data_IF_853019646741
#
_entry.id   IF_853019646741
#
_cell.length_a   1.000
_cell.length_b   1.000
_cell.length_c   1.000
_cell.angle_alpha   90.00
_cell.angle_beta   90.00
_cell.angle_gamma   90.00
#
_symmetry.space_group_name_H-M   'P 1'
#
loop_
_entity.id
_entity.type
_entity.pdbx_description
1 polymer ?
#
# COMPACT_ATOMS: atom_id res chain seq x y z
N UNK A 1 23.51 -5.87 -19.48
CA UNK A 1 22.82 -5.88 -20.21
C UNK A 1 21.32 -5.48 -19.90
N UNK A 2 20.83 -6.16 -18.31
CA UNK A 2 19.63 -6.05 -18.04
C UNK A 2 18.82 -4.39 -17.63
N UNK A 3 19.88 -3.72 -17.34
CA UNK A 3 19.96 -2.67 -16.59
C UNK A 3 19.51 -1.37 -17.71
N UNK A 4 20.17 -1.70 -18.74
CA UNK A 4 20.17 -0.75 -20.43
C UNK A 4 18.23 -1.14 -20.95
N UNK A 5 18.33 -2.27 -20.86
CA UNK A 5 16.98 -2.37 -21.40
C UNK A 5 15.98 -2.13 -20.38
N UNK A 6 15.71 -2.06 -19.13
CA UNK A 6 14.73 -1.16 -17.86
C UNK A 6 15.01 -0.06 -18.10
N UNK A 7 15.88 0.76 -18.57
CA UNK A 7 15.52 1.66 -18.58
C UNK A 7 15.73 2.61 -19.90
N UNK A 8 15.06 1.54 -20.93
CA UNK A 8 14.53 2.09 -22.19
C UNK A 8 13.23 1.76 -21.98
N UNK A 9 12.16 3.01 -22.60
CA UNK A 9 11.01 3.30 -22.84
C UNK A 9 9.95 2.18 -23.82
N UNK A 10 10.66 0.87 -24.26
CA UNK A 10 10.23 0.12 -25.02
C UNK A 10 9.00 -0.73 -24.76
N UNK A 11 7.74 -0.96 -25.67
CA UNK A 11 6.47 -1.31 -24.92
C UNK A 11 7.11 -2.96 -24.62
N UNK A 12 7.74 -3.42 -25.04
CA UNK A 12 8.41 -4.65 -24.35
C UNK A 12 8.92 -4.75 -23.26
N UNK A 13 9.30 -3.75 -22.31
CA UNK A 13 9.68 -3.75 -21.06
C UNK A 13 8.19 -3.52 -19.64
N UNK A 14 7.25 -3.50 -20.70
CA UNK A 14 6.15 -3.70 -19.63
C UNK A 14 5.60 -5.54 -19.56
N UNK A 15 6.13 -6.50 -20.27
CA UNK A 15 6.19 -7.70 -20.07
C UNK A 15 7.27 -8.36 -19.39
N UNK A 16 7.66 -7.16 -18.95
CA UNK A 16 9.81 -7.79 -18.41
C UNK A 16 9.05 -7.76 -16.77
N UNK A 17 8.62 -7.13 -16.45
CA UNK A 17 8.24 -7.10 -15.02
C UNK A 17 6.95 -7.85 -14.21
N UNK A 18 5.69 -8.25 -15.12
CA UNK A 18 5.17 -9.57 -14.73
C UNK A 18 5.70 -10.86 -14.91
N UNK A 19 6.32 -11.06 -15.68
CA UNK A 19 6.99 -12.01 -16.02
C UNK A 19 8.18 -12.51 -14.79
N UNK A 20 8.91 -11.33 -14.53
CA UNK A 20 9.69 -11.44 -13.78
C UNK A 20 9.08 -11.89 -11.61
N UNK A 21 7.68 -11.20 -11.81
CA UNK A 21 6.55 -11.42 -10.54
C UNK A 21 6.46 -12.63 -10.61
N UNK A 22 6.04 -13.43 -11.70
CA UNK A 22 5.85 -14.55 -11.81
C UNK A 22 6.71 -15.76 -11.53
N UNK A 23 7.83 -15.33 -12.32
CA UNK A 23 9.18 -16.28 -11.54
C UNK A 23 9.60 -16.28 -10.48
N UNK A 24 9.89 -15.03 -9.59
CA UNK A 24 10.23 -14.83 -8.20
C UNK A 24 8.50 -15.33 -7.08
N UNK A 25 7.56 -15.56 -7.49
CA UNK A 25 6.42 -16.07 -7.29
C UNK A 25 5.84 -17.05 -7.65
N UNK A 26 7.00 -18.03 -8.48
CA UNK A 26 6.43 -19.32 -8.76
C UNK A 26 6.72 -20.58 -7.34
N UNK A 27 7.20 -19.92 -6.99
CA UNK A 27 7.47 -21.19 -5.59
C UNK A 27 5.50 -21.02 -4.96
N UNK A 28 5.25 -20.00 -4.02
CA UNK A 28 3.74 -19.60 -3.30
C UNK A 28 3.05 -20.49 -4.45
N UNK A 29 2.85 -19.93 -5.85
CA UNK A 29 1.82 -20.45 -6.92
C UNK A 29 1.72 -21.78 -7.18
N UNK A 30 2.63 -22.53 -6.51
CA UNK A 30 2.96 -24.25 -7.15
C UNK A 30 2.69 -24.60 -5.49
N UNK A 31 3.47 -24.07 -4.32
CA UNK A 31 2.41 -24.60 -2.70
C UNK A 31 2.33 -23.43 -2.32
N UNK A 32 0.90 -23.07 -2.49
CA UNK A 32 0.46 -21.83 -2.30
C UNK A 32 -0.38 -22.70 -0.36
N UNK A 33 -0.09 -21.19 0.50
CA UNK A 33 0.31 -21.20 1.95
C UNK A 33 -0.90 -20.17 2.55
N UNK A 34 -1.88 -20.26 3.76
CA UNK A 34 -2.28 -19.62 4.10
C UNK A 34 -1.46 -18.29 4.53
N UNK A 35 -1.55 -17.14 4.67
CA UNK A 35 -1.10 -16.19 5.67
C UNK A 35 -1.35 -16.84 7.44
N UNK A 36 -0.10 -16.65 8.00
CA UNK A 36 -0.63 -16.98 9.41
C UNK A 36 -0.67 -15.63 10.58
N UNK A 37 -2.07 -15.53 10.33
CA UNK A 37 -2.38 -13.88 11.04
C UNK A 37 -2.06 -14.19 12.05
N UNK A 38 -1.71 -12.92 12.91
CA UNK A 38 -1.95 -12.82 14.69
C UNK A 38 -3.35 -12.53 14.73
N UNK A 39 -3.62 -13.12 15.82
CA UNK A 39 -4.97 -12.23 16.44
C UNK A 39 -6.12 -10.82 16.19
N UNK A 40 -6.61 -11.06 15.19
CA UNK A 40 -7.44 -9.76 14.68
C UNK A 40 -6.95 -8.71 13.63
N UNK A 41 -5.77 -9.34 13.22
CA UNK A 41 -5.27 -8.89 12.05
C UNK A 41 -6.21 -8.98 11.08
N UNK A 42 -6.51 -10.42 10.75
CA UNK A 42 -7.53 -10.70 9.97
C UNK A 42 -9.20 -10.58 9.83
N UNK A 43 -9.15 -9.27 10.58
CA UNK A 43 -10.62 -9.25 11.17
C UNK A 43 -11.05 -7.19 11.48
N UNK A 44 -10.04 -7.01 9.89
CA UNK A 44 -9.73 -5.07 9.34
C UNK A 44 -11.52 -5.36 8.87
N UNK A 45 -12.21 -4.21 9.23
CA UNK A 45 -13.60 -4.04 8.74
C UNK A 45 -13.63 -4.87 7.00
N UNK A 46 -13.36 -3.97 6.18
CA UNK A 46 -13.42 -4.44 4.89
C UNK A 46 -12.32 -5.90 4.31
N UNK A 47 -11.43 -6.03 5.00
CA UNK A 47 -10.92 -7.60 4.79
C UNK A 47 -11.32 -8.60 5.11
N UNK A 48 -11.58 -8.66 6.25
CA UNK A 48 -12.88 -9.85 7.26
C UNK A 48 -13.66 -10.52 6.03
N UNK A 49 -14.44 -9.43 5.42
CA UNK A 49 -15.52 -10.14 4.59
C UNK A 49 -14.56 -11.03 3.33
N UNK A 50 -13.77 -10.37 2.96
CA UNK A 50 -12.82 -11.18 1.42
C UNK A 50 -12.01 -12.21 2.03
N UNK A 51 -11.59 -12.15 2.71
CA UNK A 51 -11.06 -13.25 4.10
C UNK A 51 -12.17 -14.25 4.17
N UNK A 52 -12.40 -14.03 4.52
CA UNK A 52 -13.93 -15.54 4.98
C UNK A 52 -14.47 -15.72 4.00
N UNK A 53 -14.36 -14.97 2.37
CA UNK A 53 -14.89 -15.57 1.42
C UNK A 53 -13.99 -16.00 0.20
N UNK A 54 -12.85 -15.99 0.67
CA UNK A 54 -11.57 -17.16 0.34
C UNK A 54 -11.16 -17.43 1.23
N UNK A 55 -11.65 -17.98 2.17
CA UNK A 55 -11.05 -19.40 3.50
C UNK A 55 -11.35 -20.57 2.85
N UNK A 56 -10.37 -21.07 2.94
CA UNK A 56 -10.11 -22.42 2.08
C UNK A 56 -9.34 -22.51 0.96
N UNK A 57 -9.35 -21.37 0.29
CA UNK A 57 -8.81 -21.08 -1.53
C UNK A 57 -7.26 -20.70 -1.44
N UNK A 58 -6.00 -21.17 -1.08
CA UNK A 58 -4.88 -20.84 -0.80
C UNK A 58 -4.20 -20.51 -2.04
N UNK A 59 -5.13 -20.66 -3.10
CA UNK A 59 -4.33 -20.74 -4.87
C UNK A 59 -4.94 -19.25 -5.03
N UNK A 60 -5.70 -19.18 -4.65
CA UNK A 60 -6.75 -17.97 -5.18
C UNK A 60 -6.15 -16.82 -4.29
N UNK A 61 -5.79 -17.03 -3.19
CA UNK A 61 -5.56 -16.00 -2.54
C UNK A 61 -4.34 -16.15 -2.60
N UNK A 62 -3.26 -16.64 -3.48
CA UNK A 62 -1.71 -16.01 -3.94
C UNK A 62 -2.19 -15.28 -5.05
N UNK A 63 -2.78 -15.70 -5.89
CA UNK A 63 -3.07 -15.23 -6.60
C UNK A 63 -3.87 -13.80 -7.08
N UNK A 64 -4.32 -13.38 -6.77
CA UNK A 64 -5.52 -12.30 -6.00
C UNK A 64 -3.99 -11.52 -5.25
N UNK A 65 -3.32 -11.83 -4.57
CA UNK A 65 -2.39 -11.13 -4.00
C UNK A 65 -1.55 -10.46 -5.07
N UNK A 66 -1.16 -11.50 -6.23
CA UNK A 66 -0.35 -11.13 -7.07
C UNK A 66 -0.34 -10.38 -8.07
N UNK A 67 -1.63 -10.24 -8.72
CA UNK A 67 -2.66 -9.49 -8.92
C UNK A 67 -2.62 -8.19 -8.24
N UNK A 68 -2.70 -7.51 -7.38
CA UNK A 68 -3.00 -6.48 -6.58
C UNK A 68 -1.26 -6.28 -6.41
N UNK A 69 -0.49 -7.00 -6.35
CA UNK A 69 0.95 -6.61 -6.16
C UNK A 69 1.42 -6.05 -7.54
N UNK A 70 1.13 -6.31 -8.40
CA UNK A 70 1.36 -5.89 -10.00
C UNK A 70 0.60 -4.61 -10.36
N UNK A 71 -0.75 -4.78 -9.89
CA UNK A 71 -1.18 -3.18 -10.12
C UNK A 71 -0.52 -2.17 -9.23
N UNK A 72 -0.27 -2.30 -8.19
CA UNK A 72 0.96 -1.78 -7.22
C UNK A 72 2.01 -1.09 -7.70
N UNK A 73 2.52 -2.24 -8.50
CA UNK A 73 3.88 -1.98 -9.20
C UNK A 73 3.12 -1.30 -10.39
N UNK A 74 2.22 -1.31 -11.44
CA UNK A 74 1.72 -0.32 -12.49
C UNK A 74 1.24 0.95 -11.92
N UNK A 75 1.27 1.18 -10.65
CA UNK A 75 0.71 2.30 -10.40
C UNK A 75 1.73 3.48 -9.49
N UNK A 76 3.17 2.67 -9.16
CA UNK A 76 4.24 3.28 -8.33
C UNK A 76 4.90 3.89 -10.13
N UNK A 77 4.60 3.29 -11.01
CA UNK A 77 5.36 3.67 -12.34
C UNK A 77 4.48 4.76 -12.94
N UNK A 78 3.36 4.47 -12.71
CA UNK A 78 2.55 5.67 -13.13
C UNK A 78 2.46 7.51 -12.17
N UNK A 79 2.69 7.24 -11.01
CA UNK A 79 2.93 8.25 -10.22
C UNK A 79 4.57 8.73 -10.68
N UNK A 80 5.19 7.82 -10.53
CA UNK A 80 6.51 8.54 -11.14
C UNK A 80 6.54 9.29 -12.45
N UNK A 81 5.92 8.01 -13.34
CA UNK A 81 6.01 9.43 -14.72
C UNK A 81 5.17 10.20 -15.10
N UNK A 82 3.94 10.59 -14.27
CA UNK A 82 3.26 11.90 -14.18
C UNK A 82 3.41 12.78 -13.04
N UNK A 83 4.68 12.83 -12.40
CA UNK A 83 4.67 13.99 -11.39
C UNK A 83 6.43 13.62 -11.14
N UNK A 84 6.73 13.25 -12.58
CA UNK A 84 8.13 13.35 -12.72
C UNK A 84 9.33 13.49 -11.71
N UNK A 85 9.24 12.46 -10.74
CA UNK A 85 9.98 12.29 -9.65
C UNK A 85 11.29 11.74 -9.74
N UNK A 86 11.72 11.01 -11.25
CA UNK A 86 13.14 11.16 -11.96
C UNK A 86 12.72 12.37 -12.95
N UNK A 87 14.27 13.00 -13.17
CA UNK A 87 14.61 13.48 -14.10
C UNK A 87 14.37 13.14 -15.61
N UNK A 88 14.54 12.10 -16.19
CA UNK A 88 13.83 10.97 -16.70
C UNK A 88 13.28 9.94 -16.93
N UNK A 89 11.61 9.86 -17.65
CA UNK A 89 11.04 8.92 -17.89
C UNK A 89 11.74 7.58 -17.97
N UNK A 90 11.58 6.85 -16.54
CA UNK A 90 11.95 5.40 -16.25
C UNK A 90 11.34 4.50 -16.05
N UNK A 91 11.28 3.26 -16.51
CA UNK A 91 10.33 1.89 -16.08
C UNK A 91 11.11 1.49 -15.14
N UNK A 92 12.19 2.16 -14.34
CA UNK A 92 12.60 1.10 -13.32
C UNK A 92 12.30 1.13 -11.84
N UNK A 93 10.72 2.49 -11.80
CA UNK A 93 10.29 1.86 -10.30
C UNK A 93 9.86 0.32 -10.34
N UNK A 94 8.95 0.14 -11.03
CA UNK A 94 8.15 -0.76 -10.62
C UNK A 94 8.85 -2.54 -11.30
N UNK A 95 10.07 -2.49 -11.81
CA UNK A 95 11.09 -3.67 -11.62
C UNK A 95 11.95 -4.03 -10.31
N UNK A 96 12.22 -2.48 -9.98
CA UNK A 96 12.81 -2.44 -8.35
C UNK A 96 11.87 -2.55 -7.35
N UNK A 97 10.42 -1.81 -7.46
CA UNK A 97 9.27 -2.54 -6.34
C UNK A 97 9.38 -4.07 -6.45
N UNK A 98 9.07 -4.62 -7.36
CA UNK A 98 9.15 -5.92 -7.63
C UNK A 98 9.92 -6.95 -6.98
N UNK A 99 10.86 -6.83 -7.40
CA UNK A 99 12.23 -7.29 -6.90
C UNK A 99 12.60 -7.34 -5.45
N UNK A 100 12.14 -5.70 -4.69
CA UNK A 100 12.37 -5.63 -3.48
C UNK A 100 11.52 -6.43 -2.82
N UNK A 101 10.16 -5.91 -3.32
CA UNK A 101 8.83 -6.61 -2.29
C UNK A 101 8.72 -7.94 -2.32
N UNK A 102 9.39 -9.27 -3.58
CA UNK A 102 9.23 -10.57 -3.83
C UNK A 102 9.55 -11.23 -2.67
N UNK A 103 11.07 -10.34 -2.41
CA UNK A 103 11.58 -11.06 -1.26
C UNK A 103 11.07 -11.09 0.22
N UNK A 104 9.46 -10.54 0.43
CA UNK A 104 9.05 -10.52 1.61
C UNK A 104 8.29 -11.96 1.59
N UNK A 105 8.86 -13.36 1.77
CA UNK A 105 8.09 -14.64 1.31
C UNK A 105 6.50 -14.73 1.78
N UNK A 106 6.20 -14.22 3.49
CA UNK A 106 5.66 -14.52 4.10
C UNK A 106 4.14 -12.84 3.02
N UNK A 107 4.49 -12.39 2.59
CA UNK A 107 3.61 -11.59 1.96
C UNK A 107 3.05 -12.26 0.46
N UNK A 108 3.47 -13.03 -0.15
CA UNK A 108 3.31 -13.72 -1.27
C UNK A 108 2.06 -14.80 -1.37
N UNK A 109 1.03 -13.86 -0.44
CA UNK A 109 -0.28 -14.64 0.13
C UNK A 109 -1.25 -13.43 0.29
N UNK A 110 -2.67 -13.66 0.37
CA UNK A 110 -3.38 -12.46 0.71
C UNK A 110 -3.42 -11.97 1.81
N UNK A 111 -3.23 -10.91 1.95
CA UNK A 111 -2.98 -9.98 3.29
C UNK A 111 -3.77 -8.42 3.15
N UNK A 112 -4.11 -8.17 4.44
CA UNK A 112 -4.92 -6.76 4.32
C UNK A 112 -3.88 -5.54 3.59
N UNK A 113 -2.45 -5.99 3.83
CA UNK A 113 -1.98 -4.68 3.12
C UNK A 113 -2.02 -4.45 2.19
N UNK A 114 -2.54 -5.42 0.79
CA UNK A 114 -1.84 -5.26 -0.29
C UNK A 114 -3.62 -4.23 -0.91
N UNK A 115 -4.39 -4.27 0.12
CA UNK A 115 -5.56 -3.44 -0.24
C UNK A 115 -5.34 -2.01 0.29
N UNK A 116 -4.91 -2.28 1.39
CA UNK A 116 -3.72 -1.02 2.27
C UNK A 116 -3.00 -0.47 0.88
N UNK A 117 -2.15 -0.43 0.67
CA UNK A 117 -0.85 -0.10 -0.10
C UNK A 117 -1.58 0.35 -1.48
N UNK A 118 -2.46 -0.24 -1.94
CA UNK A 118 -3.54 0.59 -2.98
C UNK A 118 -4.21 1.87 -3.05
N UNK A 119 -4.78 2.05 -1.47
CA UNK A 119 -5.74 3.20 -1.88
C UNK A 119 -4.68 4.05 -0.81
N UNK A 120 -3.53 3.56 -0.48
CA UNK A 120 -2.33 4.51 -0.49
C UNK A 120 -1.58 5.36 -1.43
N UNK A 121 -1.60 4.39 -2.78
CA UNK A 121 -1.28 5.23 -3.75
C UNK A 121 -2.12 5.89 -4.44
N UNK A 122 -3.66 5.52 -4.29
CA UNK A 122 -4.73 6.83 -4.58
C UNK A 122 -4.66 7.50 -3.87
N UNK A 123 -4.30 7.51 -2.79
CA UNK A 123 -4.03 9.01 -1.72
C UNK A 123 -3.17 9.69 -2.23
N UNK A 124 -1.62 8.79 -2.35
CA UNK A 124 -0.54 10.13 -3.03
C UNK A 124 -0.95 10.18 -4.33
N UNK A 125 -1.55 9.60 -5.48
CA UNK A 125 -1.90 10.25 -6.30
C UNK A 125 -2.97 11.87 -6.25
N UNK A 126 -3.65 11.85 -5.53
CA UNK A 126 -4.39 12.88 -5.72
C UNK A 126 -3.83 13.86 -4.22
N UNK A 127 -2.73 13.62 -3.82
CA UNK A 127 -1.84 14.20 -2.77
C UNK A 127 -1.00 15.44 -3.43
N UNK A 128 -0.22 14.34 -4.30
CA UNK A 128 0.34 15.21 -5.75
C UNK A 128 -0.21 16.14 -6.68
N UNK A 129 -1.42 15.73 -6.93
CA UNK A 129 -2.59 16.45 -7.60
C UNK A 129 -2.92 17.91 -6.83
N UNK A 130 -2.50 18.19 -5.46
CA UNK A 130 -2.79 19.59 -4.84
C UNK A 130 -1.42 20.41 -5.46
N UNK A 131 -0.45 19.83 -6.05
CA UNK A 131 0.68 21.00 -5.79
C UNK A 131 0.85 22.01 -7.17
N UNK A 132 1.05 23.08 -6.25
CA UNK A 132 0.79 24.25 -7.10
C UNK A 132 -0.93 24.56 -7.27
N UNK A 133 -1.60 24.15 -6.56
CA UNK A 133 -2.97 24.27 -7.03
C UNK A 133 -3.45 25.39 -5.97
N UNK A 134 -4.32 26.26 -6.28
CA UNK A 134 -4.58 27.73 -5.65
C UNK A 134 -6.08 26.53 -5.14
N UNK A 135 -6.64 26.00 -5.23
CA UNK A 135 -8.09 25.76 -4.51
C UNK A 135 -7.69 23.75 -4.56
N UNK A 136 -7.22 23.43 -4.29
CA UNK A 136 -7.12 21.94 -3.70
C UNK A 136 -7.91 21.01 -3.19
N UNK A 137 -9.21 21.77 -3.07
CA UNK A 137 -10.09 21.13 -2.27
C UNK A 137 -10.54 19.85 -2.40
N UNK A 138 -10.68 19.24 -3.67
CA UNK A 138 -10.86 17.83 -4.35
C UNK A 138 -9.82 17.11 -3.81
N UNK A 139 -8.83 17.52 -4.48
CA UNK A 139 -7.17 16.64 -4.34
C UNK A 139 -7.31 16.82 -2.84
N UNK A 140 -7.59 17.18 -1.74
CA UNK A 140 -7.50 17.43 -0.24
C UNK A 140 -8.58 16.17 0.11
N UNK A 141 -10.36 16.51 -0.11
CA UNK A 141 -10.45 15.54 0.30
C UNK A 141 -10.89 13.68 -0.11
N UNK A 142 -10.21 13.76 -1.38
CA UNK A 142 -9.74 12.46 -1.88
C UNK A 142 -8.75 11.88 -1.28
N UNK A 143 -7.97 12.61 -0.96
CA UNK A 143 -6.28 12.05 -0.67
C UNK A 143 -7.25 11.71 1.16
N UNK A 144 -7.69 12.06 2.01
CA UNK A 144 -7.98 11.76 3.07
C UNK A 144 -9.35 10.63 2.90
N UNK A 145 -10.00 10.90 1.84
CA UNK A 145 -11.03 9.82 1.61
C UNK A 145 -10.39 8.42 1.32
N UNK A 146 -9.09 8.51 0.40
CA UNK A 146 -8.41 7.23 -0.02
C UNK A 146 -7.77 6.40 1.18
N UNK A 147 -7.15 7.58 2.03
CA UNK A 147 -5.90 7.00 3.18
C UNK A 147 -7.57 6.10 4.00
N UNK A 148 -8.63 6.87 3.83
CA UNK A 148 -9.28 6.30 5.22
C UNK A 148 -10.00 5.05 4.83
N UNK A 149 -10.39 4.61 3.47
CA UNK A 149 -10.22 3.50 3.04
C UNK A 149 -9.06 2.20 3.19
N UNK A 150 -8.23 2.88 2.89
CA UNK A 150 -6.62 2.04 3.25
C UNK A 150 -6.45 1.59 4.51
N UNK A 151 -6.92 2.35 5.27
CA UNK A 151 -6.75 2.35 7.05
C UNK A 151 -8.29 1.02 7.32
N UNK A 152 -9.32 1.06 6.65
CA UNK A 152 -10.43 0.38 7.12
C UNK A 152 -10.01 -1.63 6.44
N UNK A 153 -9.09 -1.33 5.42
CA UNK A 153 -8.55 -2.83 5.21
C UNK A 153 -7.41 -2.96 5.99
N UNK A 154 -6.51 -1.71 6.13
CA UNK A 154 -5.45 -2.27 7.58
C UNK A 154 -5.55 -0.88 8.51
N UNK A 155 -5.55 -1.46 9.71
CA UNK A 155 -5.43 -0.35 10.62
C UNK A 155 -4.44 0.54 10.37
N UNK A 156 -3.40 -0.35 10.54
CA UNK A 156 -1.88 0.30 10.75
C UNK A 156 -1.56 1.80 9.98
N UNK A 157 -2.52 1.97 8.63
CA UNK A 157 -2.08 3.02 7.87
C UNK A 157 -2.05 3.88 8.72
N UNK A 158 -3.39 4.51 9.29
CA UNK A 158 -4.35 4.99 9.96
C UNK A 158 -2.71 6.36 10.37
N UNK A 159 -1.43 5.74 10.89
CA UNK A 159 -0.16 6.13 11.10
C UNK A 159 0.50 7.25 10.24
N UNK A 160 -0.27 7.15 9.13
CA UNK A 160 0.20 7.56 7.54
C UNK A 160 -0.71 9.02 7.96
N UNK A 161 -1.36 9.13 8.73
CA UNK A 161 -2.43 10.57 8.69
C UNK A 161 -2.16 11.93 8.87
N UNK A 162 -0.88 12.03 9.99
CA UNK A 162 -0.21 13.49 10.16
C UNK A 162 0.48 13.57 8.94
N UNK A 163 1.08 12.34 8.04
CA UNK A 163 2.40 12.63 7.13
C UNK A 163 0.98 13.41 6.06
N UNK A 164 0.12 12.93 5.62
CA UNK A 164 -0.87 13.21 4.29
C UNK A 164 -1.30 14.60 4.85
N UNK A 165 -1.69 14.46 6.03
CA UNK A 165 -2.28 16.35 6.70
C UNK A 165 -1.28 17.21 6.26
N UNK A 166 0.22 17.16 6.74
CA UNK A 166 0.91 17.87 6.36
C UNK A 166 1.52 17.91 4.79
N UNK A 167 1.22 17.09 4.21
CA UNK A 167 1.84 16.79 3.34
C UNK A 167 1.15 17.92 2.17
N UNK A 168 -0.97 17.89 2.47
CA UNK A 168 -1.56 18.81 1.38
C UNK A 168 -1.04 20.28 2.14
N UNK A 169 -0.98 20.86 3.42
CA UNK A 169 -0.22 22.14 3.38
C UNK A 169 0.85 22.34 3.03
N UNK A 170 1.99 21.43 2.67
CA UNK A 170 3.09 22.31 2.15
C UNK A 170 2.89 21.62 0.58
N UNK A 171 2.15 21.17 -0.15
CA UNK A 171 2.15 20.71 -1.46
C UNK A 171 1.15 22.04 -2.43
N UNK A 172 0.41 22.52 -1.45
CA UNK A 172 -0.64 23.76 -2.31
C UNK A 172 0.11 24.58 -2.43
N UNK A 173 -0.24 25.49 -3.38
CA UNK A 173 0.05 26.93 -3.76
C UNK A 173 -0.05 27.94 -2.69
N UNK A 174 -1.42 27.84 -1.97
CA UNK A 174 -1.86 28.99 -0.78
C UNK A 174 -2.33 27.80 0.04
N UNK A 175 -1.74 27.82 0.85
CA UNK A 175 -1.91 26.91 2.63
C UNK A 175 -3.18 28.17 2.90
N UNK A 176 -4.24 26.81 3.44
CA UNK A 176 -5.30 27.97 3.98
C UNK A 176 -6.10 26.63 4.46
N UNK A 177 -6.78 27.39 6.02
CA UNK A 177 -7.61 26.15 6.77
C UNK A 177 -8.11 25.31 6.52
N UNK A 178 -8.92 25.71 5.12
CA UNK A 178 -9.91 25.10 4.52
C UNK A 178 -9.69 23.52 3.52
N UNK A 179 -8.45 23.65 3.43
CA UNK A 179 -8.00 22.33 3.01
C UNK A 179 -7.62 21.52 3.82
N UNK A 180 -7.32 21.77 4.91
CA UNK A 180 -7.21 20.65 6.21
C UNK A 180 -8.32 20.24 6.50
N UNK A 181 -9.80 21.24 6.55
CA UNK A 181 -10.45 20.76 6.94
C UNK A 181 -11.20 19.79 6.14
N UNK A 182 -11.06 20.00 4.86
CA UNK A 182 -11.43 19.40 3.62
C UNK A 182 -10.66 17.77 3.57
N UNK A 183 -9.61 17.44 3.72
CA UNK A 183 -8.98 16.53 4.09
C UNK A 183 -9.48 15.67 5.14
N UNK A 184 -9.56 16.32 6.22
CA UNK A 184 -10.52 15.66 7.99
C UNK A 184 -11.25 15.36 7.16
N UNK A 185 -12.56 15.85 6.71
CA UNK A 185 -14.12 15.59 6.22
C UNK A 185 -13.62 14.39 5.13
N UNK A 186 -13.07 14.56 4.52
CA UNK A 186 -12.53 13.56 3.39
C UNK A 186 -12.39 12.22 4.11
N UNK A 187 -11.26 12.53 5.28
CA UNK A 187 -10.90 11.14 5.93
C UNK A 187 -11.93 10.54 7.12
N UNK A 188 -12.70 11.37 8.20
CA UNK A 188 -13.74 11.07 8.76
C UNK A 188 -14.20 10.03 7.94
N UNK A 189 -14.83 10.73 6.86
CA UNK A 189 -16.25 9.96 6.30
C UNK A 189 -16.42 8.34 6.48
N UNK A 190 -15.10 7.90 5.51
CA UNK A 190 -15.22 6.33 5.52
C UNK A 190 -15.92 5.70 7.36
N UNK A 191 -14.97 6.12 7.91
CA UNK A 191 -14.77 5.72 9.24
C UNK A 191 -16.38 6.32 9.88
N UNK A 192 -17.17 6.85 9.57
CA UNK A 192 -18.39 7.45 10.18
C UNK A 192 -19.38 6.67 9.46
N UNK A 193 -19.28 5.95 8.21
CA UNK A 193 -20.13 5.21 7.67
C UNK A 193 -20.11 3.78 8.29
N UNK A 194 -18.87 3.62 7.87
CA UNK A 194 -18.37 2.22 8.52
C UNK A 194 -18.66 1.91 10.35
N UNK A 195 -18.94 2.94 11.37
CA UNK A 195 -19.26 3.13 12.68
C UNK A 195 -20.77 2.92 12.47
N UNK A 196 -21.58 3.71 11.69
CA UNK A 196 -22.55 3.64 11.28
C UNK A 196 -23.64 2.51 11.22
N UNK A 197 -22.69 2.05 10.20
CA UNK A 197 -22.52 0.53 9.68
C UNK A 197 -22.91 -0.92 10.56
N UNK A 198 -21.63 -0.78 11.65
CA UNK A 198 -21.51 -1.95 12.86
C UNK A 198 -22.52 -1.24 13.75
N UNK A 199 -22.88 0.00 14.12
CA UNK A 199 -23.40 0.30 15.03
C UNK A 199 -24.94 -0.21 14.76
N UNK A 200 -25.42 -0.18 13.49
CA UNK A 200 -26.78 -1.10 13.10
C UNK A 200 -26.55 -2.37 13.39
N UNK A 201 -25.59 -2.47 12.63
CA UNK A 201 -25.47 -4.39 13.07
C UNK A 201 -24.93 -4.98 14.26
N UNK A 202 -24.97 -4.06 15.06
CA UNK A 202 -24.68 -4.37 16.93
C UNK A 202 -23.18 -4.91 16.66
N UNK A 203 -21.94 -4.67 16.16
CA UNK A 203 -21.18 -5.39 16.27
C UNK A 203 -19.91 -4.21 16.41
N UNK A 204 -20.38 -2.96 16.90
CA UNK A 204 -19.29 -1.56 17.10
C UNK A 204 -18.37 -2.11 18.29
N UNK A 205 -18.79 -2.66 19.48
CA UNK A 205 -17.65 -3.17 20.28
C UNK A 205 -16.34 -4.62 19.63
N UNK A 206 -16.97 -5.44 18.69
CA UNK A 206 -15.79 -6.13 18.26
C UNK A 206 -15.28 -4.97 17.54
N UNK A 207 -15.65 -3.84 16.39
CA UNK A 207 -14.84 -3.27 15.81
C UNK A 207 -13.48 -2.33 16.23
N UNK A 208 -14.01 -2.13 17.62
CA UNK A 208 -13.24 -0.77 18.64
C UNK A 208 -12.33 -1.87 18.95
N UNK A 209 -12.38 -3.00 19.56
CA UNK A 209 -11.63 -4.13 20.00
C UNK A 209 -10.80 -4.34 19.00
N UNK A 210 -10.93 -4.78 17.85
CA UNK A 210 -10.06 -4.95 16.69
C UNK A 210 -8.79 -3.60 16.08
N UNK A 211 -9.59 -2.47 16.42
CA UNK A 211 -8.67 -1.35 16.19
C UNK A 211 -7.63 -1.68 17.19
N UNK A 212 -8.22 -1.38 19.09
CA UNK A 212 -7.43 -1.30 19.58
C UNK A 212 -6.19 -2.59 19.68
N UNK A 213 -6.15 -3.79 18.82
CA UNK A 213 -5.60 -4.88 19.40
C UNK A 213 -4.30 -4.47 17.91
N UNK A 214 -5.02 -3.95 16.83
CA UNK A 214 -3.84 -3.39 16.06
C UNK A 214 -2.85 -2.48 15.89
N UNK A 215 -3.30 -1.66 17.13
CA UNK A 215 -2.35 -0.92 17.53
C UNK A 215 -1.54 -1.43 18.70
N UNK A 216 -1.91 -2.15 19.86
CA UNK A 216 -1.03 -2.82 20.61
C UNK A 216 -0.49 -3.68 20.38
N UNK A 217 -0.91 -4.90 19.65
CA UNK A 217 -0.32 -6.31 19.09
C UNK A 217 1.09 -6.17 18.32
N UNK A 218 2.18 -6.27 18.96
CA UNK A 218 3.48 -6.42 18.65
C UNK A 218 3.35 -7.21 17.31
N UNK A 219 4.13 -7.18 16.22
CA UNK A 219 4.23 -7.69 14.97
C UNK A 219 5.65 -9.10 15.20
N UNK A 220 5.11 -9.87 15.40
CA UNK A 220 6.55 -10.75 15.85
C UNK A 220 6.77 -11.55 14.45
N UNK A 221 6.08 -10.83 13.07
CA UNK A 221 6.80 -11.75 11.84
C UNK A 221 8.29 -11.24 11.95
N UNK A 222 8.42 -9.92 11.95
CA UNK A 222 10.10 -9.36 11.70
C UNK A 222 11.26 -10.24 12.82
N UNK A 223 10.47 -10.36 14.10
CA UNK A 223 11.39 -10.70 15.23
C UNK A 223 11.86 -12.75 15.21
N UNK A 224 11.17 -13.11 14.33
CA UNK A 224 11.40 -14.41 14.18
C UNK A 224 11.65 -15.22 13.06
N UNK A 225 11.72 -14.65 12.34
CA UNK A 225 12.08 -14.67 10.89
C UNK A 225 13.96 -14.29 10.53
N UNK A 226 14.77 -14.55 11.01
CA UNK A 226 16.14 -14.34 10.40
C UNK A 226 16.65 -14.00 8.51
N UNK A 227 15.80 -15.09 7.52
CA UNK A 227 15.92 -15.22 6.37
C UNK A 227 15.36 -13.24 6.00
N UNK A 228 14.07 -12.92 6.68
CA UNK A 228 13.72 -11.81 6.30
C UNK A 228 14.32 -10.69 7.26
N UNK A 229 14.58 -10.64 7.97
CA UNK A 229 15.88 -9.81 8.87
C UNK A 229 17.12 -9.10 7.75
N UNK A 230 17.66 -10.29 7.58
CA UNK A 230 18.68 -9.95 6.59
C UNK A 230 18.55 -9.55 5.27
N UNK A 231 17.07 -10.05 4.50
CA UNK A 231 17.04 -9.35 3.43
C UNK A 231 16.49 -7.86 3.69
N UNK A 232 15.76 -6.89 4.93
CA UNK A 232 15.60 -6.02 5.03
C UNK A 232 17.01 -5.51 5.46
N UNK A 233 17.55 -5.62 5.99
CA UNK A 233 18.58 -5.14 6.04
C UNK A 233 19.41 -4.69 5.11
N UNK A 234 19.61 -5.40 4.04
CA UNK A 234 20.43 -5.51 2.44
C UNK A 234 19.58 -4.50 1.67
N UNK A 235 17.96 -4.57 1.87
CA UNK A 235 17.27 -3.32 1.54
C UNK A 235 18.01 -1.98 2.07
N UNK A 236 17.95 -1.49 3.00
CA UNK A 236 18.04 -0.90 3.72
C UNK A 236 20.02 -0.29 3.22
N UNK A 237 20.22 -1.28 3.61
CA UNK A 237 21.95 -0.58 3.16
C UNK A 237 21.89 -0.24 1.26
N UNK A 238 21.52 -1.31 0.67
CA UNK A 238 20.75 -0.47 -0.87
C UNK A 238 20.68 0.69 -1.09
N UNK A 239 19.71 1.10 -0.09
CA UNK A 239 18.87 2.31 0.11
C UNK A 239 19.62 3.67 0.18
N UNK A 240 20.44 3.26 1.05
CA UNK A 240 21.36 4.17 1.95
C UNK A 240 22.23 4.55 0.91
N UNK A 241 23.15 3.20 0.25
CA UNK A 241 23.99 3.29 -0.82
C UNK A 241 23.31 4.27 -2.37
N UNK A 242 21.98 3.76 -2.29
CA UNK A 242 21.84 4.78 -3.74
C UNK A 242 21.59 6.07 -3.67
N UNK A 243 20.96 6.62 -2.29
CA UNK A 243 21.12 7.73 -1.76
C UNK A 243 22.55 8.86 -1.46
N UNK A 244 23.00 7.72 -1.13
CA UNK A 244 24.86 8.30 -0.93
C UNK A 244 25.09 9.01 -2.14
N UNK A 245 25.05 10.52 -3.19
CA UNK A 245 25.46 10.79 -3.97
C UNK A 245 26.94 10.49 -4.38
N UNK A 246 27.37 9.07 -4.60
CA UNK A 246 28.89 8.80 -5.76
C UNK A 246 28.47 8.64 -6.63
#
# INVERSE_FOLDING_TARGET
>A
MLLKTFKSNRTGNFLLFPLAALLLWLKSLISPQAYPFYPEESENLLFKPLHNLLAGLPLVQVILALVLFLLLAILMMQINNRYNFLRRRSMLPAPLFIVMVSGFTGLQTLHPVWFGALFVLFSILRLFSAFDNTRAYSAAFDTGFFLAIGSLFYFNLIVLFPAFFLGIGILTRETRWREFAVYLTGFLLPFIFAFSYLFLAGTTETFLNTMEMNIITINNHFTDNLPQKIYAGFLVFITFLGSADI
#
